data_IF_230679968614
#
_entry.id   IF_230679968614
#
_cell.length_a   1.000
_cell.length_b   1.000
_cell.length_c   1.000
_cell.angle_alpha   90.00
_cell.angle_beta   90.00
_cell.angle_gamma   90.00
#
_symmetry.space_group_name_H-M   'P 1'
#
loop_
_entity.id
_entity.type
_entity.pdbx_description
1 polymer ?
#
# COMPACT_ATOMS: atom_id res chain seq x y z
N UNK A 1 -7.22 14.01 11.00
CA UNK A 1 -8.32 13.44 10.88
C UNK A 1 -7.48 12.49 9.55
N UNK A 2 -6.32 12.32 9.48
CA UNK A 2 -5.54 11.14 8.28
C UNK A 2 -5.34 9.94 9.04
N UNK A 3 -5.00 9.72 10.42
CA UNK A 3 -4.29 8.75 11.00
C UNK A 3 -5.93 7.93 11.29
N UNK A 4 -7.04 7.41 10.90
CA UNK A 4 -7.73 6.75 11.29
C UNK A 4 -8.48 5.83 9.60
N UNK A 5 -7.87 6.70 8.66
CA UNK A 5 -8.31 6.39 7.24
C UNK A 5 -7.58 4.75 7.04
N UNK A 6 -6.16 4.75 7.31
CA UNK A 6 -4.93 3.89 6.79
C UNK A 6 -4.92 3.00 7.86
N UNK A 7 -5.88 3.01 9.03
CA UNK A 7 -5.77 1.99 10.23
C UNK A 7 -5.45 0.72 10.15
N UNK A 8 -4.81 -0.13 9.86
CA UNK A 8 -4.76 -1.73 9.62
C UNK A 8 -4.15 -1.99 8.09
N UNK A 9 -3.52 -0.97 7.56
CA UNK A 9 -2.61 -1.39 6.40
C UNK A 9 -1.20 -1.09 7.20
N UNK A 10 -0.28 -2.17 6.38
CA UNK A 10 1.12 -2.07 6.25
C UNK A 10 1.49 -1.92 5.15
N UNK A 11 2.94 -1.44 4.86
CA UNK A 11 4.00 -1.55 3.72
C UNK A 11 5.15 -1.51 3.83
N UNK A 12 5.95 -2.74 3.84
CA UNK A 12 6.95 -2.99 3.88
C UNK A 12 8.10 -3.14 2.57
N UNK A 13 9.34 -3.22 2.82
CA UNK A 13 9.96 -3.64 1.42
C UNK A 13 10.46 -4.94 1.70
N UNK A 14 10.47 -5.37 0.67
CA UNK A 14 10.94 -6.84 0.47
C UNK A 14 12.68 -6.80 0.56
N UNK A 15 13.45 -5.96 -0.07
CA UNK A 15 14.66 -5.97 -0.27
C UNK A 15 14.61 -5.66 -1.90
N UNK A 16 13.65 -6.40 -2.81
CA UNK A 16 13.36 -6.43 -4.23
C UNK A 16 13.05 -4.32 -4.78
N UNK A 17 13.43 -4.17 -5.63
CA UNK A 17 13.05 -2.99 -5.45
C UNK A 17 11.85 -2.21 -6.67
N UNK A 18 10.88 -3.14 -6.98
CA UNK A 18 9.79 -3.37 -7.68
C UNK A 18 8.84 -3.87 -6.87
N UNK A 19 9.49 -4.94 -5.77
CA UNK A 19 8.09 -5.58 -5.30
C UNK A 19 8.19 -5.19 -3.18
N UNK A 20 6.64 -5.39 -2.81
CA UNK A 20 6.53 -4.74 -1.77
C UNK A 20 5.54 -5.82 -0.94
N UNK A 21 5.87 -5.81 0.31
CA UNK A 21 5.02 -6.48 0.81
C UNK A 21 4.09 -5.90 1.38
N UNK A 22 2.49 -5.27 1.18
CA UNK A 22 1.14 -5.44 1.38
C UNK A 22 0.34 -5.88 2.31
N UNK A 23 -0.04 -5.30 3.73
CA UNK A 23 -0.63 -6.43 4.79
C UNK A 23 -2.08 -5.17 4.87
N UNK A 24 -3.14 -5.59 4.63
CA UNK A 24 -4.35 -5.07 4.71
C UNK A 24 -5.33 -6.01 5.27
N UNK A 25 -6.84 -6.11 5.99
CA UNK A 25 -7.68 -6.42 6.34
C UNK A 25 -8.75 -6.72 5.27
N UNK A 26 -8.91 -6.52 3.76
CA UNK A 26 -9.36 -5.97 2.60
C UNK A 26 -9.24 -8.08 1.68
N UNK A 27 -10.10 -8.61 2.46
CA UNK A 27 -10.27 -10.24 1.84
C UNK A 27 -11.50 -9.97 0.59
N UNK A 28 -11.09 -9.04 -0.18
CA UNK A 28 -12.20 -9.13 -1.44
C UNK A 28 -11.43 -9.38 -2.96
N UNK A 29 -12.07 -10.99 -2.73
CA UNK A 29 -11.74 -11.70 -4.55
C UNK A 29 -13.12 -11.30 -5.46
N UNK A 30 -12.65 -11.74 -6.93
CA UNK A 30 -14.26 -11.57 -7.42
C UNK A 30 -15.22 -12.11 -7.46
N UNK A 31 -14.67 -13.10 -6.92
CA UNK A 31 -15.82 -14.48 -6.68
C UNK A 31 -16.52 -13.69 -5.50
N UNK A 32 -16.05 -13.20 -4.58
CA UNK A 32 -16.83 -12.44 -3.57
C UNK A 32 -17.53 -11.52 -3.84
N UNK A 33 -16.96 -10.87 -4.41
CA UNK A 33 -17.89 -9.33 -5.20
C UNK A 33 -18.64 -9.59 -5.79
N UNK A 34 -18.79 -10.76 -6.67
CA UNK A 34 -19.76 -11.39 -7.71
C UNK A 34 -20.75 -11.78 -6.83
N UNK A 35 -20.54 -13.01 -5.70
CA UNK A 35 -21.29 -13.60 -4.40
C UNK A 35 -22.25 -11.73 -3.90
N UNK A 36 -21.93 -11.34 -3.35
CA UNK A 36 -22.53 -9.99 -3.01
C UNK A 36 -22.97 -8.91 -3.46
N UNK A 37 -23.06 -9.00 -5.10
CA UNK A 37 -23.69 -7.83 -5.79
C UNK A 37 -23.20 -6.68 -5.93
N UNK A 38 -21.51 -6.78 -5.98
CA UNK A 38 -21.15 -5.68 -5.39
C UNK A 38 -20.05 -5.24 -6.99
N UNK A 39 -20.15 -6.76 -7.76
CA UNK A 39 -19.56 -6.69 -9.03
C UNK A 39 -20.75 -7.62 -9.85
N UNK A 40 -20.70 -7.09 -10.97
CA UNK A 40 -21.71 -8.22 -11.73
C UNK A 40 -20.66 -9.26 -12.60
N UNK A 41 -21.35 -10.77 -13.19
CA UNK A 41 -20.47 -11.47 -13.51
C UNK A 41 -19.37 -11.37 -15.02
N UNK A 42 -19.91 -10.22 -15.37
CA UNK A 42 -19.51 -10.09 -17.40
C UNK A 42 -18.82 -8.76 -16.54
N UNK A 43 -18.65 -7.85 -15.39
CA UNK A 43 -18.22 -6.63 -15.17
C UNK A 43 -16.24 -7.00 -15.29
N UNK A 44 -15.75 -6.30 -15.62
CA UNK A 44 -14.53 -6.06 -15.39
C UNK A 44 -13.61 -5.76 -13.86
N UNK A 45 -13.37 -6.68 -13.04
CA UNK A 45 -12.78 -6.74 -11.57
C UNK A 45 -12.00 -6.07 -11.57
N UNK A 46 -12.24 -4.58 -10.80
CA UNK A 46 -11.16 -3.64 -9.58
C UNK A 46 -11.18 -4.40 -8.35
N UNK A 47 -9.56 -4.60 -7.97
CA UNK A 47 -8.62 -5.45 -7.30
C UNK A 47 -9.31 -4.46 -5.91
N UNK A 48 -9.79 -4.66 -4.96
CA UNK A 48 -9.96 -3.54 -3.65
C UNK A 48 -8.69 -3.76 -3.06
N UNK A 49 -8.15 -4.74 -2.53
CA UNK A 49 -6.79 -4.80 -2.34
C UNK A 49 -5.62 -3.63 -2.87
N UNK A 50 -5.34 -3.73 -4.35
CA UNK A 50 -4.63 -2.95 -5.57
C UNK A 50 -5.38 -1.53 -4.93
N UNK A 51 -6.81 -0.92 -4.91
CA UNK A 51 -6.83 -0.06 -4.97
C UNK A 51 -6.53 0.75 -3.17
N UNK A 52 -6.41 0.14 -2.15
CA UNK A 52 -6.37 0.11 -1.11
C UNK A 52 -4.28 0.50 -1.21
N UNK A 53 -3.98 -0.64 -1.92
CA UNK A 53 -2.16 0.05 -2.04
C UNK A 53 -2.15 0.58 -2.58
N UNK A 54 -2.72 1.40 -3.62
CA UNK A 54 -2.12 2.68 -4.12
C UNK A 54 -2.98 3.95 -3.57
N UNK A 55 -3.75 3.77 -2.67
CA UNK A 55 -4.43 5.04 -1.96
C UNK A 55 -3.29 5.12 -0.92
N UNK A 56 -3.01 3.85 -0.07
CA UNK A 56 -2.28 3.88 1.02
C UNK A 56 -0.82 4.75 0.45
N UNK A 57 -0.50 4.10 -0.35
CA UNK A 57 1.43 4.99 -1.17
C UNK A 57 1.21 6.31 -1.36
N UNK A 58 0.04 6.76 -1.92
CA UNK A 58 -0.21 7.83 -2.64
C UNK A 58 -0.35 9.24 -1.47
N UNK A 59 -1.50 8.75 -0.68
CA UNK A 59 -2.02 9.67 0.40
C UNK A 59 -1.30 9.47 1.44
N UNK A 60 -1.65 7.74 2.13
CA UNK A 60 -1.22 7.56 3.62
C UNK A 60 0.54 7.83 3.59
N UNK A 61 1.67 7.53 2.79
CA UNK A 61 2.71 7.72 2.63
C UNK A 61 3.34 8.61 2.43
N UNK A 62 3.07 9.09 0.81
CA UNK A 62 3.43 9.83 0.21
C UNK A 62 3.23 11.39 0.54
N UNK A 63 2.02 11.35 1.14
CA UNK A 63 0.77 12.26 1.68
C UNK A 63 -0.07 13.61 0.32
N UNK A 64 0.30 12.66 -0.69
CA UNK A 64 -0.47 13.45 -1.93
C UNK A 64 -1.76 13.91 -1.85
N UNK A 65 -2.84 15.06 -2.24
CA UNK A 65 -3.84 15.54 -2.37
C UNK A 65 -4.44 14.43 -2.61
N UNK A 66 -5.65 14.04 -2.23
CA UNK A 66 -6.93 13.22 -2.39
C UNK A 66 -7.01 13.46 -3.79
N UNK A 67 -7.05 14.78 -4.43
CA UNK A 67 -7.65 15.52 -5.72
C UNK A 67 -5.91 15.20 -6.56
N UNK A 68 -5.01 15.50 -6.35
CA UNK A 68 -3.43 14.92 -7.02
C UNK A 68 -3.79 13.66 -8.03
N UNK A 69 -3.67 13.74 -9.27
CA UNK A 69 -3.07 12.68 -9.96
C UNK A 69 -1.60 12.37 -9.59
N UNK A 70 -1.54 10.86 -9.30
CA UNK A 70 -0.73 10.02 -9.10
C UNK A 70 -0.42 9.03 -9.55
N UNK A 71 1.07 8.71 -9.93
CA UNK A 71 1.91 8.42 -10.83
C UNK A 71 1.68 7.32 -11.31
N UNK A 72 0.93 6.14 -10.51
CA UNK A 72 1.12 4.67 -10.22
C UNK A 72 -0.68 4.22 -10.18
N UNK A 73 -0.96 3.89 -11.18
CA UNK A 73 -2.50 3.69 -11.94
C UNK A 73 -2.72 1.93 -11.52
N UNK A 74 -3.49 1.21 -11.75
CA UNK A 74 -3.82 0.05 -11.92
C UNK A 74 -3.01 -0.84 -12.56
N UNK A 75 -2.65 -0.67 -13.95
CA UNK A 75 -1.86 -0.89 -14.72
C UNK A 75 -0.76 -1.18 -14.73
N UNK A 76 -0.07 -0.29 -13.58
CA UNK A 76 1.07 -0.67 -12.78
C UNK A 76 1.51 -1.27 -11.70
N UNK A 77 0.32 -2.08 -11.26
CA UNK A 77 0.78 -3.10 -10.32
C UNK A 77 -0.17 -4.10 -10.50
N UNK A 78 0.29 -5.32 -9.68
CA UNK A 78 -0.21 -6.65 -10.06
C UNK A 78 -0.13 -7.54 -8.69
N UNK A 79 -1.00 -7.99 -7.70
CA UNK A 79 -0.69 -9.08 -6.90
C UNK A 79 0.17 -10.42 -7.46
N UNK A 80 1.07 -10.52 -6.77
CA UNK A 80 1.85 -11.48 -7.26
C UNK A 80 1.42 -12.58 -6.54
N UNK A 81 1.36 -12.89 -5.39
CA UNK A 81 1.50 -13.84 -4.12
C UNK A 81 0.34 -13.20 -3.21
N UNK A 82 -0.60 -14.16 -2.46
CA UNK A 82 -1.03 -13.63 -1.18
C UNK A 82 -0.94 -14.33 -0.32
N UNK A 83 -0.69 -14.19 1.12
CA UNK A 83 -1.01 -15.13 2.02
C UNK A 83 -1.77 -14.69 3.04
N UNK A 84 -2.81 -15.79 4.08
CA UNK A 84 -2.92 -15.10 5.34
C UNK A 84 -2.62 -15.19 6.29
N UNK A 85 -2.55 -14.34 7.08
CA UNK A 85 -1.33 -13.54 8.24
C UNK A 85 -2.50 -14.42 9.60
N UNK A 86 -2.17 -15.08 10.77
CA UNK A 86 -2.79 -15.09 12.29
C UNK A 86 -4.02 -15.93 12.13
N UNK A 87 -5.42 -15.34 12.75
CA UNK A 87 -6.23 -15.96 12.52
C UNK A 87 -7.42 -15.67 11.78
N UNK A 88 -6.82 -15.59 10.47
CA UNK A 88 -7.75 -15.33 9.29
C UNK A 88 -8.25 -14.08 8.84
N UNK A 89 -7.92 -12.98 9.55
CA UNK A 89 -8.71 -11.53 9.03
C UNK A 89 -7.96 -10.66 8.68
N UNK A 90 -6.47 -10.95 8.72
CA UNK A 90 -5.12 -10.26 8.54
C UNK A 90 -4.87 -11.03 6.76
N UNK A 91 -4.26 -10.37 6.20
CA UNK A 91 -3.77 -10.97 4.73
C UNK A 91 -2.71 -9.68 4.43
N UNK A 92 -1.69 -10.78 3.53
CA UNK A 92 -0.27 -9.83 3.02
C UNK A 92 -0.48 -10.66 1.96
N UNK A 93 -0.14 -10.04 1.26
CA UNK A 93 -0.05 -9.25 -0.64
C UNK A 93 1.05 -9.01 -0.73
N UNK A 94 2.36 -9.54 -1.70
CA UNK A 94 3.12 -9.30 -2.63
C UNK A 94 2.69 -8.67 -3.76
N UNK A 95 2.61 -7.50 -3.73
CA UNK A 95 2.52 -6.35 -5.00
C UNK A 95 3.85 -6.23 -5.60
N UNK A 96 3.68 -6.27 -7.06
CA UNK A 96 4.90 -5.94 -7.95
C UNK A 96 4.38 -4.47 -8.58
N UNK A 97 5.41 -3.72 -8.65
CA UNK A 97 5.41 -2.49 -10.00
C UNK A 97 5.97 -3.09 -11.16
N UNK A 98 5.19 -2.95 -12.18
CA UNK A 98 5.19 -3.39 -13.64
C UNK A 98 6.01 -2.61 -14.20
N UNK A 99 7.01 -3.06 -14.96
CA UNK A 99 7.64 -1.73 -15.47
C UNK A 99 7.59 -1.29 -17.31
N UNK A 100 6.09 -1.69 -17.21
CA UNK A 100 5.58 -1.32 -18.66
C UNK A 100 5.17 0.51 -18.68
N UNK A 101 5.41 1.07 -19.71
CA UNK A 101 5.09 2.54 -19.45
C UNK A 101 6.11 3.50 -18.42
N UNK A 102 7.38 2.85 -18.86
CA UNK A 102 8.05 3.44 -17.46
C UNK A 102 8.37 4.90 -17.53
N UNK A 103 8.37 5.86 -16.83
CA UNK A 103 8.42 7.07 -17.08
C UNK A 103 9.32 7.99 -15.43
N UNK A 104 9.85 8.80 -16.19
CA UNK A 104 10.38 9.94 -14.30
C UNK A 104 9.89 9.96 -13.79
N UNK A 105 8.62 10.49 -13.92
CA UNK A 105 7.67 10.49 -12.82
C UNK A 105 7.48 9.24 -11.41
N UNK A 106 7.37 8.21 -12.52
CA UNK A 106 6.99 6.68 -11.75
C UNK A 106 8.49 6.68 -10.83
N UNK A 107 9.47 6.41 -11.68
CA UNK A 107 10.48 6.56 -11.18
C UNK A 107 11.06 7.03 -10.29
N UNK A 108 10.61 8.59 -9.94
CA UNK A 108 10.86 9.40 -9.15
C UNK A 108 9.40 9.14 -7.35
N UNK A 109 8.44 8.89 -8.27
CA UNK A 109 7.67 8.21 -6.66
C UNK A 109 8.14 6.80 -5.82
N UNK A 110 8.45 6.28 -7.21
CA UNK A 110 8.98 4.30 -6.54
C UNK A 110 10.05 4.97 -5.67
N UNK A 111 11.06 6.03 -6.27
CA UNK A 111 12.59 6.20 -5.24
C UNK A 111 12.08 6.81 -3.82
N UNK A 112 11.43 7.61 -4.18
CA UNK A 112 10.51 7.93 -2.60
C UNK A 112 10.13 7.31 -1.83
N UNK A 113 8.93 6.48 -2.54
CA UNK A 113 8.42 5.48 -1.57
C UNK A 113 9.71 4.17 -0.96
N UNK A 114 10.78 3.99 -1.60
CA UNK A 114 11.60 3.18 -0.78
C UNK A 114 12.33 3.92 -0.18
N UNK A 115 13.19 5.11 -0.21
CA UNK A 115 13.76 5.74 0.44
C UNK A 115 12.68 6.14 1.93
N UNK A 116 11.43 6.08 2.15
CA UNK A 116 10.73 6.31 3.18
C UNK A 116 10.61 4.78 3.82
N UNK A 117 10.29 3.68 3.31
CA UNK A 117 9.96 2.49 3.55
C UNK A 117 11.82 1.74 4.10
N UNK A 118 12.95 2.41 3.68
CA UNK A 118 14.37 2.00 4.08
C UNK A 118 14.53 2.69 5.39
N UNK A 119 14.12 3.53 6.31
CA UNK A 119 14.37 4.36 7.25
C UNK A 119 13.94 3.33 8.61
N UNK A 120 15.14 3.30 9.57
CA UNK A 120 14.96 2.59 10.37
C UNK A 120 13.83 2.79 11.52
N UNK A 121 13.21 4.26 11.50
CA UNK A 121 12.03 4.69 12.23
C UNK A 121 10.52 4.23 11.25
N UNK A 122 10.53 3.31 10.32
CA UNK A 122 9.71 2.72 9.39
C UNK A 122 9.29 2.07 10.14
N UNK A 123 7.90 1.57 10.98
CA UNK A 123 6.91 0.80 11.12
C UNK A 123 6.08 -0.03 10.64
N UNK A 124 5.96 -0.31 9.21
CA UNK A 124 5.09 -0.42 7.92
C UNK A 124 4.16 0.22 8.26
N UNK A 125 3.50 1.53 8.63
CA UNK A 125 2.14 2.52 8.49
C UNK A 125 2.79 3.51 8.62
N UNK A 126 3.51 4.24 9.19
CA UNK A 126 4.16 5.33 9.26
C UNK A 126 5.66 5.82 9.85
N UNK A 127 6.27 6.94 9.79
CA UNK A 127 7.33 6.82 10.40
C UNK A 127 6.84 7.18 12.11
N UNK A 128 7.81 6.87 12.65
CA UNK A 128 7.75 6.90 14.33
C UNK A 128 8.39 8.23 14.50
N UNK A 129 8.27 9.13 15.59
CA UNK A 129 8.86 9.99 15.63
C UNK A 129 9.98 8.88 16.79
N UNK A 130 11.21 9.56 16.37
CA UNK A 130 12.13 9.26 17.12
C UNK A 130 11.96 10.07 18.89
N UNK A 131 11.86 8.66 19.86
CA UNK A 131 11.73 9.15 20.99
C UNK A 131 12.95 10.19 21.65
N UNK A 132 13.10 11.40 20.95
CA UNK A 132 14.37 12.20 21.49
C UNK A 132 13.79 13.30 22.04
N UNK A 133 12.90 13.40 23.41
CA UNK A 133 13.42 14.47 23.99
C UNK A 133 14.19 13.65 25.59
N UNK A 134 15.21 14.04 25.99
CA UNK A 134 15.83 14.25 27.32
C UNK A 134 15.21 15.01 28.13
N UNK A 135 13.77 14.33 29.18
CA UNK A 135 13.80 15.26 30.28
C UNK A 135 14.46 15.81 31.15
N UNK A 136 14.15 17.54 31.24
CA UNK A 136 14.96 18.08 31.90
C UNK A 136 14.94 17.27 33.33
N UNK A 137 16.40 17.02 33.48
CA UNK A 137 16.44 16.62 35.26
C UNK A 137 16.29 17.95 35.81
N UNK A 138 15.50 17.62 37.00
CA UNK A 138 15.28 18.77 37.79
C UNK A 138 16.69 18.07 39.20
#
# INVERSE_FOLDING_TARGET
MTRQRFRGLYLQNTGHPLCFSFVTYTPQTREQMVACGDLRADEESFSPVLFDFLLFVSEGILGASPDAAFALGYDDVSIVASRIRGSGVQHEYLIAINPFAWNDSKQAVLQHLRDILARDLWDGARLRRGDDHPSPSD
#
